data_IF_580972540458
#
_entry.id   IF_580972540458
#
_cell.length_a   1.000
_cell.length_b   1.000
_cell.length_c   1.000
_cell.angle_alpha   90.00
_cell.angle_beta   90.00
_cell.angle_gamma   90.00
#
_symmetry.space_group_name_H-M   'P 1'
#
loop_
_entity.id
_entity.type
_entity.pdbx_description
1 polymer ?
#
# COMPACT_ATOMS: atom_id res chain seq x y z
N UNK A 1 20.46 15.89 -8.61
CA UNK A 1 20.07 16.70 -8.97
C UNK A 1 18.81 16.48 -7.95
N UNK A 2 18.59 16.62 -6.23
CA UNK A 2 17.31 16.22 -5.88
C UNK A 2 16.38 17.42 -5.96
N UNK A 3 15.36 16.91 -6.77
CA UNK A 3 14.16 18.21 -7.17
C UNK A 3 13.60 18.77 -5.85
N UNK A 4 13.05 19.36 -5.49
CA UNK A 4 12.67 20.22 -4.57
C UNK A 4 12.28 19.07 -3.43
N UNK A 5 12.26 18.76 -2.24
CA UNK A 5 11.94 17.79 -1.57
C UNK A 5 10.25 18.39 -0.83
N UNK A 6 9.42 17.34 -1.51
CA UNK A 6 7.77 17.57 -1.23
C UNK A 6 7.74 17.73 0.45
N UNK A 7 8.99 17.47 1.29
CA UNK A 7 8.53 17.84 2.72
C UNK A 7 10.15 18.00 3.31
N UNK A 8 10.05 18.62 4.11
CA UNK A 8 10.88 19.25 5.34
C UNK A 8 12.08 18.40 5.22
N UNK A 9 13.41 18.36 5.47
CA UNK A 9 13.98 17.90 5.72
C UNK A 9 14.31 17.47 7.84
N UNK A 10 13.22 18.53 8.53
CA UNK A 10 13.12 18.67 9.93
C UNK A 10 12.19 17.61 10.08
N UNK A 11 10.97 16.82 9.07
CA UNK A 11 10.31 16.45 9.67
C UNK A 11 10.84 14.98 9.30
N UNK A 12 11.97 14.67 8.81
CA UNK A 12 12.61 13.48 8.55
C UNK A 12 13.49 12.94 9.32
N UNK A 13 13.61 12.18 10.07
CA UNK A 13 15.06 11.72 10.68
C UNK A 13 15.14 9.97 9.85
N UNK A 14 16.69 10.37 10.00
CA UNK A 14 17.55 8.57 8.91
C UNK A 14 18.26 8.59 10.00
N UNK A 15 18.37 6.91 10.43
CA UNK A 15 19.04 6.19 11.19
C UNK A 15 20.00 4.88 10.29
N UNK A 16 21.23 4.60 10.66
CA UNK A 16 21.53 3.66 9.88
C UNK A 16 21.31 2.01 10.90
N UNK A 17 21.59 1.48 10.49
CA UNK A 17 21.15 -0.04 11.32
C UNK A 17 21.51 -1.14 10.79
N UNK A 18 21.91 -2.57 11.39
CA UNK A 18 22.74 -3.49 10.67
C UNK A 18 21.37 -4.19 9.78
N UNK A 19 21.65 -4.40 8.65
CA UNK A 19 21.04 -5.49 7.95
C UNK A 19 20.76 -7.13 8.81
N UNK A 20 19.20 -7.51 9.21
CA UNK A 20 19.37 -8.42 9.45
C UNK A 20 18.80 -9.55 8.16
N UNK A 21 19.48 -10.93 8.06
CA UNK A 21 18.78 -11.96 6.94
C UNK A 21 20.07 -13.01 6.66
N UNK A 22 19.81 -13.58 6.09
CA UNK A 22 21.09 -14.69 5.43
C UNK A 22 21.62 -13.99 4.23
N UNK A 23 23.45 -13.27 4.23
CA UNK A 23 23.82 -12.67 3.20
C UNK A 23 24.88 -12.84 3.90
N UNK A 24 26.04 -12.20 2.52
CA UNK A 24 27.35 -12.59 3.42
C UNK A 24 28.08 -11.78 4.61
N UNK A 25 29.49 -12.10 4.61
CA UNK A 25 29.91 -11.50 5.75
C UNK A 25 29.90 -10.32 6.20
N UNK A 26 29.23 -9.32 4.93
CA UNK A 26 28.80 -7.70 5.34
C UNK A 26 27.55 -7.39 5.77
N UNK A 27 27.00 -8.04 5.72
CA UNK A 27 25.54 -8.34 6.21
C UNK A 27 25.30 -7.88 7.53
N UNK A 28 26.34 -8.53 8.58
CA UNK A 28 26.60 -7.96 10.06
C UNK A 28 27.10 -7.60 10.37
N UNK A 29 28.37 -6.89 9.66
CA UNK A 29 29.36 -6.06 10.25
C UNK A 29 29.46 -4.51 9.89
N UNK A 30 28.08 -4.49 9.02
CA UNK A 30 28.47 -2.99 8.44
C UNK A 30 26.59 -2.36 8.85
N UNK A 31 26.43 -1.45 9.18
CA UNK A 31 24.97 -0.87 9.35
C UNK A 31 25.16 0.07 7.91
N UNK A 32 24.54 -0.61 6.83
CA UNK A 32 24.08 -0.11 6.08
C UNK A 32 22.46 0.24 5.32
N UNK A 33 21.71 -0.45 6.20
CA UNK A 33 20.28 -0.37 6.45
C UNK A 33 20.27 0.82 6.65
N UNK A 34 19.20 1.82 5.68
CA UNK A 34 18.48 3.28 6.37
C UNK A 34 17.14 2.59 6.74
N UNK A 35 17.00 3.53 7.83
CA UNK A 35 15.98 3.27 8.95
C UNK A 35 15.51 5.06 8.76
N UNK A 36 13.98 4.89 7.89
CA UNK A 36 13.64 6.54 7.74
C UNK A 36 12.36 6.65 8.38
N UNK A 37 12.38 7.76 9.54
CA UNK A 37 11.26 7.85 10.41
C UNK A 37 10.60 9.64 9.83
N UNK A 38 9.34 9.23 9.36
CA UNK A 38 8.49 10.86 9.11
C UNK A 38 7.36 11.37 10.45
N UNK A 39 7.68 12.20 10.12
CA UNK A 39 6.61 12.82 11.36
C UNK A 39 5.57 13.30 10.63
N UNK A 40 4.33 12.01 10.63
CA UNK A 40 2.98 12.82 10.31
C UNK A 40 2.54 13.57 10.51
N UNK A 41 2.14 13.17 11.83
CA UNK A 41 1.43 13.97 12.56
C UNK A 41 1.71 15.59 13.04
N UNK A 42 2.85 15.86 13.58
CA UNK A 42 3.57 16.98 12.71
C UNK A 42 3.83 17.95 11.70
N UNK A 43 3.72 17.24 10.72
CA UNK A 43 4.33 17.55 9.60
C UNK A 43 3.14 19.20 9.06
N UNK A 44 3.42 19.97 8.75
CA UNK A 44 3.48 20.98 8.28
C UNK A 44 3.03 21.40 6.19
N UNK A 45 3.63 20.30 5.63
CA UNK A 45 3.70 20.18 4.64
C UNK A 45 2.72 19.34 3.84
N UNK A 46 1.76 18.74 4.57
CA UNK A 46 0.33 18.33 4.44
C UNK A 46 -0.65 18.91 5.01
N UNK A 47 -2.12 18.70 4.38
CA UNK A 47 -3.20 19.21 5.14
C UNK A 47 -3.72 17.68 5.83
N UNK A 48 -4.80 18.22 6.89
CA UNK A 48 -5.39 17.04 7.44
C UNK A 48 -5.89 15.16 6.46
N UNK A 49 -6.75 15.84 5.31
CA UNK A 49 -7.27 15.49 4.70
C UNK A 49 -6.12 14.06 3.87
N UNK A 50 -4.71 14.91 3.38
CA UNK A 50 -3.61 14.30 2.53
C UNK A 50 -3.03 13.30 3.82
N UNK A 51 -2.76 13.52 5.02
CA UNK A 51 -2.73 12.90 6.14
C UNK A 51 -3.61 11.84 6.74
N UNK A 52 -4.62 11.57 6.29
CA UNK A 52 -5.50 10.71 6.55
C UNK A 52 -5.28 9.90 5.15
N UNK A 53 -5.37 10.30 4.19
CA UNK A 53 -5.12 8.83 3.19
C UNK A 53 -3.55 8.52 3.12
N UNK A 54 -2.45 9.27 3.78
CA UNK A 54 -1.33 8.24 3.94
C UNK A 54 -1.01 7.81 5.14
N UNK A 55 -1.61 8.15 6.25
CA UNK A 55 -2.15 6.83 7.18
C UNK A 55 -2.21 5.64 6.47
N UNK A 56 -3.73 5.35 5.22
CA UNK A 56 -4.29 4.58 5.13
C UNK A 56 -3.23 3.84 4.12
N UNK A 57 -2.32 4.18 3.24
CA UNK A 57 -1.44 4.23 2.36
C UNK A 57 -0.13 3.49 3.02
N UNK A 58 0.56 3.74 4.13
CA UNK A 58 1.52 3.81 5.23
C UNK A 58 1.22 2.07 5.71
N UNK A 59 -0.31 1.67 5.77
CA UNK A 59 -0.53 0.40 6.26
C UNK A 59 0.38 -0.16 8.15
N UNK A 60 0.92 -0.72 7.52
CA UNK A 60 2.06 -1.30 8.57
C UNK A 60 3.51 -0.74 8.55
N UNK A 61 3.42 -0.25 8.03
CA UNK A 61 4.57 1.20 8.08
C UNK A 61 4.39 2.35 8.94
N UNK A 62 3.14 2.32 9.34
CA UNK A 62 2.56 3.54 10.42
C UNK A 62 2.87 2.95 11.81
N UNK A 63 3.11 3.64 12.60
CA UNK A 63 3.74 3.86 14.26
C UNK A 63 3.03 4.37 14.65
N UNK A 64 1.93 4.06 16.07
CA UNK A 64 1.05 5.34 16.37
C UNK A 64 0.17 5.93 16.24
N UNK A 65 0.02 5.91 14.89
CA UNK A 65 -0.86 7.02 13.84
C UNK A 65 -0.21 7.89 13.47
N UNK A 66 0.90 8.20 14.22
CA UNK A 66 1.91 9.74 14.08
C UNK A 66 3.45 9.97 13.69
N UNK A 67 4.14 8.03 12.97
CA UNK A 67 5.14 8.49 12.67
C UNK A 67 5.00 7.14 11.19
N UNK A 68 5.97 7.57 10.22
CA UNK A 68 6.06 6.37 9.05
C UNK A 68 6.85 6.04 9.35
N UNK A 69 7.43 4.76 9.07
CA UNK A 69 8.71 3.79 9.65
C UNK A 69 9.08 3.34 8.41
N UNK A 70 10.10 3.40 7.48
CA UNK A 70 10.66 2.92 6.15
C UNK A 70 12.03 2.46 6.14
N UNK A 71 12.46 1.54 5.65
CA UNK A 71 13.68 0.48 6.38
C UNK A 71 13.88 0.03 4.73
N UNK A 72 14.96 1.13 4.25
CA UNK A 72 15.86 0.34 2.91
C UNK A 72 17.43 -0.35 3.01
N UNK A 73 17.48 -1.73 2.44
CA UNK A 73 18.50 -2.66 2.69
C UNK A 73 19.52 -2.82 1.29
N UNK A 74 18.03 -2.58 0.39
CA UNK A 74 18.48 -3.32 -1.30
C UNK A 74 19.90 -2.92 -1.81
N UNK A 75 20.53 -1.53 -1.41
CA UNK A 75 21.84 -1.05 -1.75
C UNK A 75 22.67 -1.81 -0.79
N UNK A 76 23.97 -1.67 -1.27
CA UNK A 76 25.47 -2.23 -0.51
C UNK A 76 25.33 -1.03 -0.17
N UNK A 77 25.39 0.18 0.49
CA UNK A 77 26.01 1.07 0.23
C UNK A 77 25.01 2.00 1.20
N UNK A 78 25.50 2.84 2.70
CA UNK A 78 24.32 3.63 3.82
C UNK A 78 23.78 5.00 2.55
N UNK A 79 24.41 5.66 1.70
CA UNK A 79 23.69 6.32 0.63
C UNK A 79 22.66 6.11 -0.31
N UNK A 80 23.10 4.93 -0.75
CA UNK A 80 21.94 4.16 -1.79
C UNK A 80 20.86 3.46 -1.17
N UNK A 81 20.92 3.20 0.40
CA UNK A 81 19.67 2.81 0.90
C UNK A 81 18.79 4.01 1.36
N UNK A 82 19.66 5.68 1.83
CA UNK A 82 19.10 6.62 2.05
C UNK A 82 18.18 7.22 1.06
N UNK A 83 18.76 7.20 -0.09
CA UNK A 83 17.88 7.82 -1.18
C UNK A 83 17.16 6.71 -1.58
N UNK A 84 17.22 5.24 -1.44
CA UNK A 84 15.86 4.35 -1.83
C UNK A 84 14.61 4.61 -0.82
N UNK A 85 14.95 4.90 0.66
CA UNK A 85 13.92 5.46 1.75
C UNK A 85 13.31 6.30 1.87
N UNK A 86 14.16 7.41 0.65
CA UNK A 86 13.54 9.08 0.59
C UNK A 86 12.42 8.88 -0.55
N UNK A 87 12.97 8.18 -1.73
CA UNK A 87 11.94 7.54 -3.03
C UNK A 87 10.37 6.77 -2.21
N UNK A 88 10.85 5.71 -1.67
CA UNK A 88 9.38 5.06 -0.89
C UNK A 88 9.29 6.02 -0.36
N UNK A 89 9.55 6.97 0.67
CA UNK A 89 8.26 8.03 1.52
C UNK A 89 7.58 9.13 0.08
N UNK A 90 8.44 9.39 -0.80
CA UNK A 90 7.99 10.61 -1.66
C UNK A 90 6.89 9.23 -2.88
N UNK A 91 7.17 8.91 -3.33
CA UNK A 91 6.40 7.98 -3.86
C UNK A 91 4.69 7.65 -2.66
N UNK A 92 4.85 7.55 -1.36
CA UNK A 92 3.59 7.40 -0.38
C UNK A 92 2.70 8.75 -0.75
N UNK A 93 3.99 9.75 -0.66
CA UNK A 93 3.66 11.19 -0.43
C UNK A 93 2.55 11.75 -1.74
N UNK A 94 3.48 11.23 -2.98
CA UNK A 94 2.47 11.23 -4.05
C UNK A 94 1.15 11.13 -4.44
N UNK A 95 0.97 9.71 -3.70
CA UNK A 95 -0.20 8.88 -3.93
C UNK A 95 -1.20 9.65 -2.64
N UNK A 96 -0.46 10.07 -1.45
CA UNK A 96 -1.15 10.86 -0.85
C UNK A 96 -2.14 11.52 -1.15
N UNK A 97 -1.25 12.64 -1.93
CA UNK A 97 -1.65 14.00 -2.91
C UNK A 97 -3.08 14.10 -3.78
N UNK A 98 -2.90 12.76 -4.43
CA UNK A 98 -3.42 12.18 -5.31
C UNK A 98 -5.47 12.13 -4.68
N UNK A 99 -6.11 13.03 -4.98
CA UNK A 99 -7.59 12.78 -4.47
C UNK A 99 -8.50 11.88 -5.14
N UNK A 100 -9.08 11.13 -4.65
CA UNK A 100 -9.95 9.60 -5.31
C UNK A 100 -10.93 10.08 -6.05
N UNK A 101 -11.44 9.59 -6.99
CA UNK A 101 -12.68 10.54 -7.81
C UNK A 101 -13.15 9.52 -6.60
N UNK A 102 -14.79 10.50 -6.60
CA UNK A 102 -15.51 10.14 -5.86
C UNK A 102 -16.37 8.77 -6.86
N UNK A 103 -16.55 7.88 -6.66
CA UNK A 103 -17.06 6.62 -7.12
C UNK A 103 -18.85 6.91 -6.63
N UNK A 104 -19.73 7.41 -7.79
CA UNK A 104 -20.86 7.05 -7.29
C UNK A 104 -21.56 5.51 -7.27
N UNK A 105 -22.28 5.20 -6.62
CA UNK A 105 -23.10 3.93 -7.00
C UNK A 105 -24.30 3.84 -7.70
N UNK A 106 -23.99 3.17 -8.98
CA UNK A 106 -24.87 2.74 -10.17
C UNK A 106 -25.63 1.84 -9.63
N UNK A 107 -26.53 1.61 -10.08
CA UNK A 107 -28.14 0.77 -9.89
C UNK A 107 -27.55 -0.41 -11.13
N UNK A 108 -27.49 -1.52 -10.86
CA UNK A 108 -27.83 -2.28 -11.80
C UNK A 108 -29.31 -1.87 -12.93
N UNK A 109 -28.70 -2.03 -14.38
CA UNK A 109 -30.14 -1.76 -15.03
C UNK A 109 -31.16 -2.87 -14.95
N UNK A 110 -32.53 -2.55 -15.40
CA UNK A 110 -33.68 -3.41 -15.84
C UNK A 110 -33.09 -4.78 -16.54
N UNK A 111 -32.65 -4.41 -17.44
CA UNK A 111 -32.09 -5.58 -18.76
C UNK A 111 -31.13 -6.81 -17.66
N UNK A 112 -29.94 -5.53 -17.09
CA UNK A 112 -28.92 -6.68 -16.35
C UNK A 112 -29.76 -7.34 -15.13
N UNK A 113 -30.86 -6.94 -14.63
CA UNK A 113 -31.27 -7.76 -13.68
C UNK A 113 -32.34 -8.93 -14.26
N UNK A 114 -32.44 -8.78 -15.32
CA UNK A 114 -33.30 -9.65 -15.63
C UNK A 114 -32.62 -10.62 -16.56
N UNK A 115 -31.29 -10.13 -16.75
CA UNK A 115 -30.79 -10.95 -17.30
C UNK A 115 -29.81 -11.97 -16.51
N UNK A 116 -29.68 -11.79 -14.97
CA UNK A 116 -29.20 -12.26 -14.12
C UNK A 116 -30.19 -12.98 -13.26
N UNK A 117 -31.21 -13.23 -13.63
CA UNK A 117 -32.78 -13.68 -13.01
C UNK A 117 -32.90 -15.03 -14.21
N UNK A 118 -32.79 -14.97 -15.40
CA UNK A 118 -32.61 -15.63 -16.53
C UNK A 118 -31.70 -16.69 -16.61
N UNK A 119 -30.31 -16.23 -16.13
CA UNK A 119 -29.21 -17.18 -15.64
C UNK A 119 -29.32 -18.21 -14.44
N UNK A 120 -29.79 -17.36 -13.01
CA UNK A 120 -30.10 -18.12 -12.30
C UNK A 120 -31.37 -19.18 -12.78
N UNK A 121 -32.29 -19.02 -13.23
CA UNK A 121 -33.26 -19.88 -13.65
C UNK A 121 -32.75 -20.97 -14.48
N UNK A 122 -32.24 -20.55 -15.55
CA UNK A 122 -31.10 -21.54 -16.16
C UNK A 122 -30.25 -22.49 -15.13
N UNK A 123 -29.40 -21.92 -14.47
CA UNK A 123 -29.03 -23.13 -13.44
C UNK A 123 -30.24 -23.93 -12.75
N UNK A 124 -30.90 -23.64 -12.60
CA UNK A 124 -31.94 -24.16 -11.42
C UNK A 124 -32.33 -25.54 -12.09
N UNK A 125 -32.76 -25.01 -13.64
CA UNK A 125 -33.35 -26.31 -14.00
C UNK A 125 -32.29 -26.92 -14.88
N UNK A 126 -30.73 -26.84 -14.71
CA UNK A 126 -29.71 -28.01 -14.78
C UNK A 126 -29.61 -28.53 -13.53
N UNK A 127 -29.54 -27.74 -12.93
CA UNK A 127 -29.49 -28.57 -10.92
C UNK A 127 -30.11 -29.94 -11.01
N UNK A 128 -31.76 -28.89 -11.54
CA UNK A 128 -33.34 -30.43 -11.14
C UNK A 128 -32.91 -31.75 -12.06
N UNK A 129 -32.44 -31.16 -13.47
CA UNK A 129 -32.02 -32.36 -14.56
C UNK A 129 -31.11 -33.10 -13.86
N UNK A 130 -29.75 -32.82 -13.67
CA UNK A 130 -29.13 -33.45 -12.53
C UNK A 130 -29.30 -34.28 -11.55
N UNK A 131 -30.62 -33.85 -10.97
CA UNK A 131 -31.38 -34.48 -9.38
C UNK A 131 -32.25 -35.42 -9.96
N UNK A 132 -32.73 -35.61 -11.29
CA UNK A 132 -33.67 -36.15 -11.98
C UNK A 132 -32.79 -37.77 -12.28
N UNK A 133 -31.81 -37.74 -12.34
CA UNK A 133 -31.02 -38.63 -13.02
C UNK A 133 -30.90 -39.80 -11.72
N UNK A 134 -31.40 -41.09 -11.24
CA UNK A 134 -32.07 -41.51 -10.41
C UNK A 134 -31.35 -43.14 -10.86
N UNK A 135 -30.13 -43.40 -10.89
CA UNK A 135 -30.26 -44.79 -11.31
C UNK A 135 -31.13 -45.95 -10.45
N UNK A 136 -32.03 -46.20 -10.75
CA UNK A 136 -33.50 -47.10 -10.49
C UNK A 136 -32.43 -48.57 -10.84
N UNK A 137 -31.52 -49.10 -9.83
CA UNK A 137 -30.80 -50.43 -10.26
C UNK A 137 -32.12 -51.81 -10.08
#
# INVERSE_FOLDING_TARGET
>A
MSGPSLIPESEISISFVRGTGPGGQNVNKVATAAQLRFDLAGSTALDERAKARLRALAGHRLIGNAEILIVARNQRTQEGNRREALRRLEELILRALEVPKVRRATRPTRASNERRIAGKLRQQRNKRLRGAIRHDD
#
